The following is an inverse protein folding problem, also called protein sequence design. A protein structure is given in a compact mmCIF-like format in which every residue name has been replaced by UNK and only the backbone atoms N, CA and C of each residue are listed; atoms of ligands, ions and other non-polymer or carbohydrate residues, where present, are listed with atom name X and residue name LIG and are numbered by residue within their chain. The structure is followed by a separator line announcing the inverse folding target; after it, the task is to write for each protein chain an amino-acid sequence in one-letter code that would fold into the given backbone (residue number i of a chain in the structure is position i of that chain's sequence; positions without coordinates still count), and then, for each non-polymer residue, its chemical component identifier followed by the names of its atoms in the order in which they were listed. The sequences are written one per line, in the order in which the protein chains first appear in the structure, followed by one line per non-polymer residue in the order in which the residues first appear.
data_IF_904807869908
#
_entry.id   IF_904807869908
#
_cell.length_a   1.000
_cell.length_b   1.000
_cell.length_c   1.000
_cell.angle_alpha   90.00
_cell.angle_beta   90.00
_cell.angle_gamma   90.00
#
_symmetry.space_group_name_H-M   'P 1'
#
loop_
_entity.id
_entity.type
_entity.pdbx_description
1 polymer ?
#
# COMPACT_ATOMS: atom_id res chain seq x y z
N UNK A 1 -63.54 44.18 18.00
CA UNK A 1 -63.70 43.99 19.20
C UNK A 1 -62.68 43.42 20.43
N UNK A 2 -62.18 44.04 21.58
CA UNK A 2 -61.33 43.90 22.54
C UNK A 2 -61.10 42.26 23.09
N UNK A 3 -59.83 42.18 23.26
CA UNK A 3 -59.08 41.31 24.58
C UNK A 3 -57.86 41.92 24.35
N UNK A 4 -56.40 42.69 24.78
CA UNK A 4 -56.34 42.82 26.24
C UNK A 4 -55.02 42.02 26.60
N UNK A 5 -54.06 42.78 27.49
CA UNK A 5 -52.57 42.33 28.06
C UNK A 5 -52.54 40.87 28.87
N UNK A 6 -51.82 40.40 29.17
CA UNK A 6 -51.37 40.28 30.81
C UNK A 6 -49.99 39.80 30.38
N UNK A 7 -49.45 40.82 31.50
CA UNK A 7 -47.90 41.07 32.15
C UNK A 7 -47.77 39.62 32.94
N UNK A 8 -46.75 39.23 33.04
CA UNK A 8 -45.67 38.60 34.08
C UNK A 8 -43.92 39.06 34.07
N UNK A 9 -43.78 39.68 35.04
CA UNK A 9 -42.41 40.28 35.17
C UNK A 9 -41.93 39.43 36.50
N UNK A 10 -40.82 38.83 36.03
CA UNK A 10 -39.92 38.45 37.74
C UNK A 10 -38.45 39.21 36.92
N UNK A 11 -37.72 39.77 37.52
CA UNK A 11 -36.59 39.91 38.21
C UNK A 11 -35.63 38.99 38.38
N UNK A 12 -34.70 38.49 37.49
CA UNK A 12 -33.43 37.37 38.47
C UNK A 12 -32.22 37.48 37.76
N UNK A 13 -31.27 39.06 37.83
CA UNK A 13 -30.57 40.01 38.00
C UNK A 13 -29.73 39.72 38.76
N UNK A 14 -28.64 38.03 39.25
CA UNK A 14 -27.87 37.95 40.26
C UNK A 14 -27.10 36.45 39.74
N UNK A 15 -26.71 35.97 38.87
CA UNK A 15 -25.58 35.02 38.30
C UNK A 15 -25.34 34.85 37.09
N UNK A 16 -25.72 35.59 36.40
CA UNK A 16 -25.01 35.58 34.91
C UNK A 16 -23.54 36.55 34.59
N UNK A 17 -23.14 36.73 35.13
CA UNK A 17 -21.51 37.16 35.42
C UNK A 17 -20.41 36.39 35.77
N UNK A 18 -20.93 35.15 36.75
CA UNK A 18 -19.64 34.50 36.90
C UNK A 18 -19.70 33.06 35.80
N UNK A 19 -21.21 32.37 35.56
CA UNK A 19 -21.39 31.68 34.49
C UNK A 19 -20.66 31.97 33.24
N UNK A 20 -20.97 33.10 32.77
CA UNK A 20 -20.61 33.47 31.38
C UNK A 20 -18.87 33.28 31.23
N UNK A 21 -18.16 33.46 32.39
CA UNK A 21 -16.94 33.45 32.60
C UNK A 21 -16.44 32.05 32.60
N UNK A 22 -16.73 31.52 33.19
CA UNK A 22 -16.54 29.71 33.17
C UNK A 22 -16.73 29.04 31.79
N UNK A 23 -18.18 29.38 31.39
CA UNK A 23 -18.80 29.02 30.12
C UNK A 23 -17.64 29.74 29.02
N UNK A 24 -17.20 30.95 28.85
CA UNK A 24 -16.37 30.94 27.96
C UNK A 24 -15.00 30.64 28.26
N UNK A 25 -14.45 30.21 29.16
CA UNK A 25 -13.13 29.41 29.47
C UNK A 25 -13.23 27.70 28.80
N UNK A 26 -14.63 27.15 29.11
CA UNK A 26 -15.27 26.14 28.32
C UNK A 26 -14.74 25.96 26.58
N UNK A 27 -16.07 26.85 26.08
CA UNK A 27 -15.82 27.39 24.87
C UNK A 27 -14.11 28.05 23.72
N UNK A 28 -13.16 28.59 25.09
CA UNK A 28 -11.71 28.76 24.81
C UNK A 28 -11.38 27.46 24.90
N UNK A 29 -10.93 26.44 25.93
CA UNK A 29 -10.46 25.53 25.93
C UNK A 29 -10.79 24.33 25.16
N UNK A 30 -12.10 24.56 24.63
CA UNK A 30 -12.45 23.24 23.45
C UNK A 30 -12.48 24.10 22.19
N UNK A 31 -12.31 24.93 21.80
CA UNK A 31 -11.76 25.78 20.56
C UNK A 31 -10.37 25.92 20.21
N UNK A 32 -10.09 25.97 21.79
CA UNK A 32 -8.16 26.27 21.59
C UNK A 32 -7.99 24.49 21.48
N UNK A 33 -8.74 23.53 21.96
CA UNK A 33 -8.00 22.16 22.12
C UNK A 33 -8.09 21.63 20.44
N UNK A 34 -9.49 21.88 19.99
CA UNK A 34 -10.14 21.85 18.62
C UNK A 34 -8.59 22.25 17.67
N UNK A 35 -8.10 23.93 17.73
CA UNK A 35 -7.40 24.55 17.17
C UNK A 35 -5.73 23.85 17.90
N UNK A 36 -5.57 23.31 18.80
CA UNK A 36 -4.36 22.72 18.93
C UNK A 36 -4.62 21.19 18.20
N UNK A 37 -5.41 20.54 18.42
CA UNK A 37 -5.55 19.17 17.76
C UNK A 37 -5.36 19.36 16.16
N UNK A 38 -5.65 20.59 16.03
CA UNK A 38 -5.95 21.13 14.52
C UNK A 38 -4.53 21.56 14.05
N UNK A 39 -4.09 22.16 15.01
CA UNK A 39 -2.53 22.59 14.90
C UNK A 39 -1.69 21.33 15.27
N UNK A 40 -1.85 20.39 15.87
CA UNK A 40 -0.72 19.33 16.13
C UNK A 40 -0.98 18.45 14.75
N UNK A 41 -2.48 17.90 14.46
CA UNK A 41 -2.11 17.71 13.09
C UNK A 41 -1.90 18.47 11.82
N UNK A 42 -1.77 19.47 11.61
CA UNK A 42 -1.47 20.55 10.96
C UNK A 42 0.20 21.08 11.25
N UNK A 43 0.47 21.01 12.33
CA UNK A 43 1.98 20.14 12.84
C UNK A 43 2.70 18.91 12.39
N UNK A 44 1.98 18.28 12.42
CA UNK A 44 2.48 16.98 11.93
C UNK A 44 2.65 16.55 10.64
N UNK A 45 1.43 17.69 9.63
CA UNK A 45 1.50 17.70 8.32
C UNK A 45 2.28 18.00 8.28
N UNK A 46 2.25 19.06 8.83
CA UNK A 46 3.74 20.34 7.89
C UNK A 46 4.79 19.88 8.51
N UNK A 47 4.85 19.19 9.59
CA UNK A 47 6.40 18.39 10.01
C UNK A 47 6.50 17.03 9.01
N UNK A 48 5.47 16.35 8.47
CA UNK A 48 5.30 15.29 7.62
C UNK A 48 5.51 15.89 6.15
N UNK A 49 5.47 17.05 6.19
CA UNK A 49 5.33 17.58 4.68
C UNK A 49 6.93 18.98 5.07
N UNK A 50 7.65 19.09 5.94
CA UNK A 50 9.09 19.75 6.04
C UNK A 50 9.90 18.14 5.83
N UNK A 51 9.50 16.85 6.18
CA UNK A 51 10.55 15.82 6.52
C UNK A 51 10.10 14.62 5.32
N UNK A 52 8.73 15.18 4.21
CA UNK A 52 8.78 14.89 3.09
C UNK A 52 9.15 16.11 1.87
N UNK A 53 8.71 16.54 2.06
CA UNK A 53 8.58 17.98 0.99
C UNK A 53 9.86 18.97 1.47
N UNK A 54 10.63 18.86 2.34
CA UNK A 54 12.23 19.58 2.33
C UNK A 54 13.20 18.51 2.12
N UNK A 55 12.64 17.11 2.28
CA UNK A 55 13.66 15.89 2.11
C UNK A 55 13.59 15.59 0.27
N UNK A 56 12.42 15.84 -0.12
CA UNK A 56 12.67 15.64 -1.97
C UNK A 56 13.77 17.30 -2.66
N UNK A 57 13.60 18.26 -2.31
CA UNK A 57 13.94 19.11 -2.97
C UNK A 57 15.30 19.74 -2.23
N UNK A 58 15.30 19.70 -1.14
CA UNK A 58 16.69 19.69 -0.41
C UNK A 58 17.47 18.83 0.00
N UNK A 59 17.32 17.56 -0.86
CA UNK A 59 18.24 16.25 -0.63
C UNK A 59 18.50 16.36 -2.26
N UNK A 60 17.88 17.13 -3.20
CA UNK A 60 18.44 17.54 -4.69
C UNK A 60 19.11 18.25 -4.80
N UNK A 61 18.95 19.46 -3.94
CA UNK A 61 19.80 20.61 -4.22
C UNK A 61 21.20 20.69 -3.31
N UNK A 62 21.23 20.20 -2.19
CA UNK A 62 22.15 19.92 -0.95
C UNK A 62 22.75 18.69 -1.82
N UNK A 63 22.17 17.22 -2.69
CA UNK A 63 22.98 16.71 -3.26
C UNK A 63 23.76 16.50 -4.67
N UNK A 64 23.02 18.32 -5.19
CA UNK A 64 23.89 18.45 -6.59
C UNK A 64 25.10 19.79 -5.91
N UNK A 65 24.54 20.17 -4.66
CA UNK A 65 26.03 21.26 -4.57
C UNK A 65 27.19 20.27 -3.91
N UNK A 66 26.71 19.07 -3.08
CA UNK A 66 27.44 17.87 -2.90
C UNK A 66 28.63 17.34 -3.80
N UNK A 67 27.97 17.52 -4.90
CA UNK A 67 27.95 16.63 -6.13
C UNK A 67 29.29 17.41 -6.80
N UNK A 68 29.07 18.81 -7.15
CA UNK A 68 29.38 19.91 -7.34
C UNK A 68 31.18 20.52 -6.60
N UNK A 69 30.81 20.39 -5.66
CA UNK A 69 32.34 20.57 -4.30
C UNK A 69 33.06 18.73 -4.37
N UNK A 70 32.49 17.87 -4.75
CA UNK A 70 33.39 16.06 -4.72
C UNK A 70 34.00 15.96 -6.62
N UNK A 71 32.96 16.58 -7.31
CA UNK A 71 33.51 16.71 -8.78
C UNK A 71 34.61 17.39 -9.44
N UNK A 72 35.39 17.84 -8.20
CA UNK A 72 36.52 18.90 -8.00
C UNK A 72 37.64 18.08 -8.41
N UNK A 73 37.68 17.03 -6.92
CA UNK A 73 38.89 16.04 -6.13
C UNK A 73 38.75 14.68 -7.13
N UNK A 74 38.09 14.30 -7.42
CA UNK A 74 37.92 12.73 -7.87
C UNK A 74 38.34 12.45 -9.45
N UNK A 75 39.41 12.10 -9.86
CA UNK A 75 39.90 11.29 -11.25
C UNK A 75 39.27 9.82 -10.65
N UNK A 76 38.29 9.24 -10.36
CA UNK A 76 37.83 7.84 -9.80
C UNK A 76 36.65 7.70 -10.71
N UNK A 77 37.10 6.52 -11.44
CA UNK A 77 36.13 5.42 -12.32
C UNK A 77 34.93 4.73 -11.58
N UNK A 78 34.02 5.22 -12.26
CA UNK A 78 32.19 4.36 -12.43
C UNK A 78 32.00 3.75 -10.90
N UNK A 79 31.11 5.22 -10.51
CA UNK A 79 30.09 4.51 -9.45
C UNK A 79 28.45 5.18 -10.06
N UNK A 80 27.58 4.37 -9.58
CA UNK A 80 26.35 4.71 -10.36
C UNK A 80 25.72 5.63 -9.38
N UNK A 81 25.28 6.59 -9.88
CA UNK A 81 24.62 7.65 -8.92
C UNK A 81 23.26 7.40 -8.75
N UNK A 82 22.41 7.17 -7.52
CA UNK A 82 21.00 6.14 -6.97
C UNK A 82 19.99 7.17 -7.97
N UNK A 83 20.22 8.69 -8.21
CA UNK A 83 18.95 9.55 -9.23
C UNK A 83 19.33 9.67 -10.46
N UNK A 84 20.10 8.54 -10.86
CA UNK A 84 20.42 8.73 -12.51
C UNK A 84 19.25 8.03 -13.21
N UNK A 85 18.95 8.73 -13.97
CA UNK A 85 17.98 8.29 -15.34
C UNK A 85 18.34 6.77 -15.55
N UNK A 86 19.27 6.33 -15.82
CA UNK A 86 19.49 5.15 -16.51
C UNK A 86 18.90 4.17 -15.09
N UNK A 87 19.24 4.51 -13.93
CA UNK A 87 19.43 3.38 -12.47
C UNK A 87 17.80 3.62 -12.38
N UNK A 88 16.93 4.67 -12.52
CA UNK A 88 15.65 4.79 -12.68
C UNK A 88 15.00 3.53 -13.63
N UNK A 89 15.39 3.47 -15.03
CA UNK A 89 14.75 2.74 -16.13
C UNK A 89 15.60 1.30 -15.29
N UNK A 90 16.51 0.79 -14.93
CA UNK A 90 16.94 -0.33 -14.63
C UNK A 90 16.10 -0.59 -13.52
N UNK A 91 15.59 0.10 -12.42
CA UNK A 91 14.83 0.03 -11.54
C UNK A 91 13.18 -0.62 -11.73
N UNK A 92 13.02 0.25 -12.95
CA UNK A 92 11.65 -0.02 -13.63
C UNK A 92 11.43 -1.74 -14.25
N UNK A 93 13.05 -1.75 -14.96
CA UNK A 93 13.15 -3.44 -15.74
C UNK A 93 12.87 -4.27 -14.37
N UNK A 94 13.75 -4.00 -13.14
CA UNK A 94 13.41 -4.88 -12.28
C UNK A 94 11.71 -5.17 -11.34
N UNK A 95 11.24 -3.67 -11.12
CA UNK A 95 10.34 -4.48 -10.94
C UNK A 95 9.22 -5.24 -11.94
N UNK A 96 9.26 -4.79 -13.32
CA UNK A 96 8.55 -5.82 -14.21
C UNK A 96 9.82 -7.17 -14.41
N UNK A 97 10.29 -7.49 -14.06
CA UNK A 97 10.79 -8.94 -13.62
C UNK A 97 10.48 -9.64 -12.12
N UNK A 98 10.40 -8.57 -11.27
CA UNK A 98 9.49 -8.94 -10.10
C UNK A 98 8.15 -9.19 -10.28
N UNK A 99 7.17 -8.40 -10.89
CA UNK A 99 6.03 -9.20 -11.26
C UNK A 99 5.54 -10.04 -12.63
N UNK A 100 6.92 -10.40 -12.73
CA UNK A 100 6.38 -11.61 -13.40
C UNK A 100 6.93 -12.88 -12.47
N UNK A 101 8.00 -12.84 -12.42
CA UNK A 101 8.27 -14.05 -10.47
C UNK A 101 7.27 -14.19 -9.93
N UNK A 102 6.59 -12.74 -9.41
CA UNK A 102 4.99 -13.04 -9.05
C UNK A 102 3.94 -13.47 -9.40
N UNK A 103 3.51 -13.18 -10.54
CA UNK A 103 2.93 -13.94 -11.12
C UNK A 103 3.11 -15.60 -12.04
N UNK A 104 4.21 -15.37 -12.78
CA UNK A 104 4.23 -16.55 -13.66
C UNK A 104 4.88 -17.61 -13.22
N UNK A 105 6.09 -17.12 -12.03
CA UNK A 105 7.04 -18.27 -11.27
C UNK A 105 6.00 -18.84 -10.69
N UNK A 106 5.33 -18.31 -9.60
CA UNK A 106 4.10 -19.30 -9.01
C UNK A 106 3.44 -19.66 -9.47
N UNK A 107 2.77 -19.47 -10.63
CA UNK A 107 2.10 -20.47 -11.50
C UNK A 107 2.86 -21.42 -11.46
N UNK A 108 3.98 -21.64 -12.02
CA UNK A 108 4.82 -21.96 -12.94
C UNK A 108 5.31 -23.39 -12.50
N UNK A 109 5.43 -22.73 -10.98
CA UNK A 109 6.38 -24.13 -9.49
C UNK A 109 4.81 -24.70 -9.12
N UNK A 110 3.80 -24.20 -9.26
CA UNK A 110 2.43 -24.75 -8.52
C UNK A 110 1.97 -25.63 -9.41
N UNK A 111 1.95 -25.49 -10.67
CA UNK A 111 1.02 -26.47 -11.69
C UNK A 111 1.88 -27.09 -12.48
N UNK A 112 2.62 -26.69 -13.04
CA UNK A 112 3.97 -27.75 -13.97
C UNK A 112 4.93 -28.64 -13.47
N UNK A 113 5.54 -28.22 -11.91
CA UNK A 113 6.45 -28.75 -11.06
C UNK A 113 7.69 -28.24 -12.21
N UNK A 114 8.96 -29.16 -12.21
CA UNK A 114 10.14 -28.96 -13.05
C UNK A 114 9.81 -29.69 -14.30
N UNK A 115 10.30 -28.39 -15.52
CA UNK A 115 10.28 -28.60 -16.96
C UNK A 115 11.74 -28.54 -17.27
N UNK A 116 12.14 -29.01 -18.31
CA UNK A 116 13.15 -29.06 -19.26
C UNK A 116 13.50 -28.03 -19.80
N UNK A 117 14.43 -27.63 -20.81
CA UNK A 117 14.56 -26.61 -21.75
C UNK A 117 13.91 -26.91 -22.88
N UNK A 118 12.67 -27.78 -23.06
CA UNK A 118 12.17 -27.89 -24.02
C UNK A 118 10.71 -27.16 -24.02
N UNK A 119 10.87 -26.67 -22.76
CA UNK A 119 9.62 -25.39 -22.40
C UNK A 119 10.36 -24.15 -22.73
N UNK A 120 9.77 -23.17 -23.04
CA UNK A 120 10.09 -21.72 -23.33
C UNK A 120 10.42 -21.12 -21.84
N UNK A 121 9.38 -21.58 -21.00
CA UNK A 121 9.73 -20.64 -19.69
C UNK A 121 11.14 -21.02 -18.78
N UNK A 122 11.70 -22.09 -19.31
CA UNK A 122 13.05 -21.98 -18.51
C UNK A 122 14.02 -21.23 -19.79
N UNK A 123 13.92 -20.48 -20.31
CA UNK A 123 14.74 -19.45 -21.45
C UNK A 123 14.08 -18.57 -20.61
N UNK A 124 13.22 -18.12 -20.14
CA UNK A 124 12.63 -17.02 -19.57
C UNK A 124 13.35 -16.81 -18.06
N UNK A 125 12.77 -17.93 -17.15
CA UNK A 125 13.39 -17.75 -15.97
C UNK A 125 14.93 -17.87 -15.97
N UNK A 126 15.74 -18.48 -16.79
CA UNK A 126 17.02 -17.92 -16.89
C UNK A 126 17.88 -16.54 -17.40
N UNK A 127 16.58 -15.91 -18.16
CA UNK A 127 17.73 -14.89 -18.85
C UNK A 127 17.07 -13.66 -17.57
N UNK A 128 15.86 -13.70 -16.92
CA UNK A 128 14.93 -13.18 -15.73
C UNK A 128 16.27 -13.19 -14.43
N UNK A 129 16.72 -14.58 -14.58
CA UNK A 129 17.96 -14.26 -13.40
C UNK A 129 19.07 -14.04 -13.70
N UNK A 130 19.79 -14.15 -15.03
CA UNK A 130 20.55 -13.32 -15.34
C UNK A 130 20.40 -11.58 -15.24
N UNK A 131 19.61 -11.10 -15.33
CA UNK A 131 18.95 -9.77 -14.92
C UNK A 131 18.98 -9.48 -13.20
N UNK A 132 18.94 -10.20 -12.31
CA UNK A 132 19.02 -10.51 -11.10
C UNK A 132 20.37 -10.55 -10.99
N UNK A 133 21.47 -11.25 -11.57
CA UNK A 133 22.76 -11.38 -11.53
C UNK A 133 23.44 -10.13 -11.88
N UNK A 134 23.21 -9.84 -12.72
CA UNK A 134 23.66 -8.06 -13.08
C UNK A 134 23.00 -7.11 -12.18
N UNK A 135 22.03 -7.15 -11.23
CA UNK A 135 21.61 -6.01 -10.38
C UNK A 135 22.43 -6.78 -9.11
N UNK A 136 22.80 -7.55 -8.84
CA UNK A 136 23.56 -7.88 -7.59
C UNK A 136 25.36 -6.94 -7.96
N UNK A 137 25.94 -6.89 -9.06
CA UNK A 137 27.01 -6.44 -9.66
C UNK A 137 26.89 -4.99 -9.46
N UNK A 138 25.33 -4.41 -10.48
CA UNK A 138 25.32 -3.02 -10.18
C UNK A 138 24.84 -2.36 -8.38
N UNK A 139 24.23 -3.31 -7.85
CA UNK A 139 24.10 -2.79 -6.04
C UNK A 139 25.73 -2.42 -5.94
N UNK A 140 26.57 -3.22 -5.88
CA UNK A 140 27.88 -2.95 -5.56
C UNK A 140 28.33 -1.85 -5.97
N UNK A 141 28.05 -1.03 -6.63
CA UNK A 141 28.39 0.66 -7.27
C UNK A 141 27.15 1.54 -6.90
N UNK A 142 25.89 1.28 -6.84
CA UNK A 142 25.36 2.56 -6.18
C UNK A 142 25.21 2.55 -5.20
N UNK A 143 25.04 3.98 -4.81
CA UNK A 143 25.62 4.52 -3.36
C UNK A 143 24.15 4.18 -2.98
N UNK A 144 24.08 4.73 -1.42
CA UNK A 144 22.84 4.64 -0.49
C UNK A 144 22.92 5.78 0.20
N UNK A 145 21.73 6.49 0.45
CA UNK A 145 21.25 7.17 1.18
C UNK A 145 21.58 6.97 2.49
N UNK A 146 22.67 7.72 3.30
CA UNK A 146 22.57 7.80 4.92
C UNK A 146 21.66 8.49 5.86
N UNK A 147 20.94 8.01 6.97
CA UNK A 147 19.90 8.89 7.85
C UNK A 147 19.52 9.93 7.81
N UNK A 148 20.88 10.65 7.31
CA UNK A 148 21.23 12.37 7.80
C UNK A 148 20.75 13.03 6.56
N UNK A 149 20.44 12.15 5.53
CA UNK A 149 21.09 12.87 4.04
C UNK A 149 21.97 12.99 2.93
N UNK A 150 23.02 12.45 3.58
CA UNK A 150 24.07 12.80 2.63
C UNK A 150 24.26 11.22 1.97
N UNK A 151 25.16 11.25 0.74
CA UNK A 151 25.15 10.16 -0.29
C UNK A 151 26.06 9.43 0.19
N UNK A 152 26.72 8.36 0.60
CA UNK A 152 28.06 8.04 0.43
C UNK A 152 28.23 7.68 -1.36
N UNK A 153 29.18 7.86 -1.61
CA UNK A 153 29.99 7.39 -2.92
C UNK A 153 30.90 6.55 -3.13
N UNK A 154 31.96 6.01 -1.75
CA UNK A 154 33.04 5.35 -1.51
C UNK A 154 32.82 3.95 -2.14
N UNK A 155 33.45 3.36 -3.71
CA UNK A 155 32.49 2.12 -3.80
C UNK A 155 32.99 0.93 -2.54
N UNK A 156 34.04 1.20 -2.10
CA UNK A 156 34.48 0.37 -0.80
C UNK A 156 33.27 -0.17 0.55
N UNK A 157 33.22 1.17 0.72
CA UNK A 157 32.36 1.07 1.53
C UNK A 157 30.59 0.78 1.02
N UNK A 158 29.95 1.29 0.16
CA UNK A 158 29.39 0.78 -0.38
C UNK A 158 29.23 -0.79 -0.66
N UNK A 159 30.06 -1.40 -1.24
CA UNK A 159 29.98 -2.87 -1.39
C UNK A 159 29.80 -3.61 -0.31
N UNK A 160 31.17 -3.31 0.94
CA UNK A 160 30.97 -3.56 2.47
C UNK A 160 29.72 -3.74 2.60
N UNK A 161 28.91 -2.90 3.14
CA UNK A 161 27.26 -2.26 3.75
C UNK A 161 26.39 -3.41 2.62
N UNK A 162 26.67 -3.31 1.76
CA UNK A 162 25.59 -4.31 0.80
C UNK A 162 26.30 -5.61 0.73
N UNK A 163 27.05 -6.30 1.00
CA UNK A 163 27.98 -6.98 1.10
C UNK A 163 26.82 -7.92 2.60
N UNK A 164 27.02 -7.18 4.03
CA UNK A 164 26.60 -7.51 5.34
C UNK A 164 25.30 -7.13 5.28
N UNK A 165 24.21 -6.80 4.34
CA UNK A 165 23.09 -6.02 4.71
C UNK A 165 22.01 -7.61 3.79
N UNK A 166 22.38 -7.25 2.44
CA UNK A 166 21.21 -7.82 1.40
C UNK A 166 21.88 -9.14 0.71
N UNK A 167 23.68 -8.90 0.09
CA UNK A 167 24.07 -10.14 -0.52
C UNK A 167 23.78 -11.13 -0.53
N UNK A 168 23.56 -12.10 0.75
CA UNK A 168 23.02 -13.43 1.09
C UNK A 168 21.57 -13.56 0.44
N UNK A 169 20.63 -12.94 0.76
CA UNK A 169 18.91 -13.14 0.19
C UNK A 169 19.09 -12.61 -1.15
N UNK A 170 19.82 -11.80 -1.70
CA UNK A 170 19.93 -11.79 -3.57
C UNK A 170 20.51 -13.20 -4.00
N UNK A 171 21.34 -13.30 -2.95
CA UNK A 171 22.33 -14.58 -3.97
C UNK A 171 21.04 -15.44 -3.80
N UNK A 172 20.64 -16.30 -3.24
CA UNK A 172 19.79 -17.42 -2.10
C UNK A 172 18.80 -16.71 -3.91
N UNK A 173 17.93 -15.90 -3.66
CA UNK A 173 17.23 -15.53 -4.77
C UNK A 173 17.57 -15.38 -6.36
N UNK A 174 18.90 -16.10 -6.50
CA UNK A 174 19.33 -15.72 -8.07
C UNK A 174 19.98 -16.83 -8.36
N UNK A 175 19.55 -17.77 -7.51
CA UNK A 175 20.01 -19.58 -7.90
C UNK A 175 19.00 -20.14 -8.77
N UNK A 176 19.43 -20.86 -9.69
CA UNK A 176 18.46 -21.74 -10.47
C UNK A 176 17.66 -22.82 -9.58
N UNK A 177 16.87 -22.46 -9.16
CA UNK A 177 16.31 -23.52 -8.19
C UNK A 177 15.91 -25.00 -9.00
N UNK A 178 15.29 -24.67 -10.13
CA UNK A 178 14.66 -25.51 -11.34
C UNK A 178 15.97 -26.57 -11.53
N UNK A 179 17.32 -25.96 -12.22
CA UNK A 179 18.35 -26.38 -12.80
C UNK A 179 18.48 -27.33 -11.69
N UNK A 180 18.39 -27.07 -10.60
CA UNK A 180 19.58 -27.48 -9.02
C UNK A 180 18.65 -28.58 -8.82
N UNK A 181 17.10 -29.02 -8.67
CA UNK A 181 16.21 -29.35 -8.18
C UNK A 181 16.16 -30.84 -9.27
N UNK A 182 16.46 -30.64 -11.00
CA UNK A 182 16.39 -31.39 -11.67
C UNK A 182 18.41 -32.20 -11.95
N UNK A 183 18.78 -31.54 -11.18
CA UNK A 183 20.18 -31.93 -11.53
C UNK A 183 20.27 -33.05 -9.95
N UNK A 184 19.89 -32.78 -9.07
CA UNK A 184 19.94 -33.31 -7.51
C UNK A 184 18.96 -34.88 -7.80
N UNK A 185 17.78 -34.73 -8.50
CA UNK A 185 16.87 -35.79 -8.34
C UNK A 185 16.48 -36.05 -10.13
N UNK A 186 17.22 -37.76 -10.17
CA UNK A 186 16.62 -37.78 -11.63
C UNK A 186 15.13 -38.90 -11.88
N UNK A 187 14.80 -38.95 -10.95
CA UNK A 187 13.08 -39.51 -10.68
C UNK A 187 12.14 -38.68 -11.19
N UNK A 188 11.41 -38.52 -12.78
CA UNK A 188 10.30 -38.11 -13.04
C UNK A 188 9.20 -38.22 -11.81
N UNK A 189 9.36 -39.04 -11.48
CA UNK A 189 7.80 -39.33 -10.84
C UNK A 189 7.72 -38.61 -9.57
N UNK A 190 9.20 -38.16 -9.16
CA UNK A 190 9.43 -37.34 -7.84
C UNK A 190 9.72 -36.02 -8.37
N UNK A 191 9.52 -35.44 -9.30
CA UNK A 191 9.47 -34.06 -9.70
C UNK A 191 8.35 -33.10 -9.42
N UNK A 192 6.97 -34.25 -9.12
CA UNK A 192 6.03 -32.53 -8.97
C UNK A 192 5.82 -32.99 -6.98
N UNK A 193 7.44 -33.20 -6.47
CA UNK A 193 7.57 -33.20 -4.80
C UNK A 193 8.12 -32.04 -4.43
N UNK A 194 7.72 -31.43 -3.34
CA UNK A 194 8.22 -30.38 -2.23
C UNK A 194 9.69 -29.47 -3.01
N UNK A 195 10.28 -29.93 -3.71
CA UNK A 195 11.62 -29.42 -4.24
C UNK A 195 10.79 -28.45 -5.17
N UNK A 196 9.87 -28.60 -6.03
CA UNK A 196 9.23 -26.95 -6.77
C UNK A 196 8.47 -26.10 -5.72
N UNK A 197 8.94 -26.48 -4.38
CA UNK A 197 8.49 -24.79 -3.33
C UNK A 197 10.10 -24.17 -3.42
N UNK A 198 11.14 -24.66 -3.65
CA UNK A 198 12.61 -23.97 -3.64
C UNK A 198 12.10 -22.54 -4.29
N UNK A 199 11.50 -22.83 -5.68
CA UNK A 199 11.23 -21.83 -6.45
C UNK A 199 11.04 -20.14 -5.49
N UNK A 200 9.94 -20.89 -4.46
CA UNK A 200 9.82 -19.58 -3.87
C UNK A 200 10.85 -19.00 -2.83
N UNK A 201 12.23 -19.18 -3.46
CA UNK A 201 13.10 -18.59 -2.44
C UNK A 201 13.41 -17.37 -3.99
N UNK A 202 12.82 -17.28 -5.01
CA UNK A 202 13.01 -16.23 -5.65
C UNK A 202 11.71 -15.36 -5.25
N UNK A 203 11.02 -15.21 -4.38
CA UNK A 203 10.16 -14.38 -3.80
C UNK A 203 10.83 -13.76 -2.91
N UNK A 204 11.40 -14.21 -2.29
CA UNK A 204 12.12 -13.56 -1.31
C UNK A 204 12.79 -12.21 -1.77
N UNK A 205 12.82 -12.38 -3.29
CA UNK A 205 13.22 -10.66 -3.77
C UNK A 205 11.92 -9.19 -3.54
N UNK A 206 10.93 -10.29 -3.12
CA UNK A 206 9.43 -9.16 -2.73
C UNK A 206 9.76 -8.40 -1.67
N UNK A 207 11.21 -9.09 -0.50
CA UNK A 207 11.36 -8.13 0.78
C UNK A 207 12.12 -6.94 -0.07
N UNK A 208 12.41 -6.69 -1.00
CA UNK A 208 13.14 -5.21 -1.38
C UNK A 208 12.13 -4.48 -1.81
N UNK A 209 11.06 -5.10 -2.12
CA UNK A 209 9.72 -3.89 -1.82
C UNK A 209 9.74 -2.58 -1.43
N UNK A 210 9.62 -2.56 -0.52
CA UNK A 210 9.10 -1.79 0.84
C UNK A 210 10.64 -0.18 0.44
N UNK A 211 11.92 -0.55 -0.21
CA UNK A 211 12.59 0.21 -0.25
C UNK A 211 12.27 0.75 -1.67
N UNK A 212 12.42 0.01 -2.59
CA UNK A 212 12.04 0.39 -4.08
C UNK A 212 10.41 1.18 -4.41
N UNK A 213 9.27 1.01 -3.55
CA UNK A 213 8.82 1.71 -3.29
C UNK A 213 8.87 3.47 -2.72
N UNK A 214 9.76 3.28 -1.41
CA UNK A 214 10.42 4.47 -0.97
C UNK A 214 10.81 5.69 -2.07
N UNK A 215 11.92 4.88 -2.85
CA UNK A 215 12.65 5.63 -4.38
C UNK A 215 11.25 5.92 -4.87
N UNK A 216 10.53 5.34 -5.63
CA UNK A 216 9.38 6.17 -6.72
C UNK A 216 8.75 6.91 -5.62
N UNK A 217 8.05 6.89 -4.86
CA UNK A 217 6.94 7.63 -4.26
C UNK A 217 7.83 9.30 -4.25
N UNK A 218 9.39 9.51 -3.86
CA UNK A 218 9.96 10.43 -4.33
C UNK A 218 9.98 10.86 -5.46
N UNK A 219 9.63 9.89 -6.48
CA UNK A 219 9.64 10.42 -8.03
C UNK A 219 9.06 11.93 -8.60
N UNK A 220 9.45 12.26 -9.27
CA UNK A 220 9.13 13.28 -10.38
C UNK A 220 7.94 13.43 -10.62
N UNK A 221 8.00 11.84 -11.38
CA UNK A 221 6.85 11.10 -11.90
C UNK A 221 5.71 11.54 -11.22
N UNK A 222 5.52 10.76 -9.60
CA UNK A 222 4.04 10.88 -9.14
C UNK A 222 3.75 12.10 -8.42
N UNK A 223 4.70 13.09 -8.46
CA UNK A 223 4.08 14.39 -8.06
C UNK A 223 3.29 15.03 -9.49
N UNK A 224 4.67 14.89 -10.52
CA UNK A 224 3.76 15.22 -11.81
C UNK A 224 1.88 15.35 -11.92
N UNK A 225 2.28 13.73 -11.95
CA UNK A 225 0.40 12.83 -11.56
C UNK A 225 -0.36 13.34 -11.06
N UNK A 226 0.08 13.82 -9.48
CA UNK A 226 -0.54 14.58 -8.77
C UNK A 226 -1.09 15.62 -8.82
N UNK A 227 -0.15 16.79 -10.06
CA UNK A 227 -0.25 18.29 -10.43
C UNK A 227 -0.91 18.00 -11.60
N UNK A 228 -1.29 17.24 -12.46
CA UNK A 228 -1.55 17.09 -13.83
C UNK A 228 -2.80 16.32 -13.79
N UNK A 229 -2.97 15.08 -12.85
CA UNK A 229 -4.80 14.47 -12.81
C UNK A 229 -5.20 14.78 -11.57
N UNK A 230 -4.65 16.16 -10.79
CA UNK A 230 -5.55 15.91 -9.42
C UNK A 230 -5.83 15.31 -8.41
N UNK A 231 -5.45 13.61 -8.65
CA UNK A 231 -5.86 12.75 -7.95
C UNK A 231 -5.32 12.66 -6.75
N UNK A 232 -5.71 12.80 -5.53
CA UNK A 232 -5.40 12.48 -4.28
C UNK A 232 -5.10 11.19 -4.43
N UNK A 233 -4.04 11.11 -3.07
CA UNK A 233 -2.61 10.57 -2.58
C UNK A 233 -3.40 9.15 -1.84
N UNK A 234 -4.72 9.16 -1.52
CA UNK A 234 -5.57 7.43 -1.54
C UNK A 234 -6.45 7.06 -2.34
N UNK A 235 -6.30 7.48 -3.94
CA UNK A 235 -6.27 6.75 -4.72
C UNK A 235 -5.62 5.88 -5.05
N UNK A 236 -4.41 6.18 -5.09
CA UNK A 236 -3.27 5.25 -5.40
C UNK A 236 -3.15 4.27 -4.15
N UNK A 237 -3.41 4.60 -2.83
CA UNK A 237 -3.38 3.42 -2.18
C UNK A 237 -3.97 2.47 -2.03
N UNK A 238 -5.23 3.16 -2.81
CA UNK A 238 -6.83 1.97 -3.05
C UNK A 238 -6.06 1.13 -4.39
N UNK A 239 -6.16 1.98 -5.27
CA UNK A 239 -5.46 0.48 -6.00
C UNK A 239 -4.16 -0.16 -6.16
N UNK A 240 -3.04 0.35 -5.03
CA UNK A 240 -2.13 -0.82 -4.85
C UNK A 240 -2.64 -1.76 -4.07
N UNK A 241 -3.44 -1.62 -2.71
CA UNK A 241 -4.39 -2.34 -2.00
C UNK A 241 -4.93 -3.20 -3.21
N UNK A 242 -5.79 -3.06 -3.92
CA UNK A 242 -6.68 -4.21 -4.84
C UNK A 242 -5.58 -4.77 -5.15
N UNK A 243 -4.52 -4.26 -6.24
CA UNK A 243 -3.57 -5.00 -6.74
C UNK A 243 -2.82 -6.19 -5.29
N UNK A 244 -2.61 -5.47 -4.97
CA UNK A 244 -1.95 -6.87 -3.86
C UNK A 244 -2.57 -7.77 -3.18
N UNK A 245 -4.09 -7.34 -3.06
CA UNK A 245 -5.19 -8.42 -2.92
C UNK A 245 -5.53 -9.55 -4.07
N UNK A 246 -5.20 -8.70 -5.20
CA UNK A 246 -5.08 -9.73 -6.59
C UNK A 246 -4.05 -10.71 -6.81
N UNK A 247 -2.96 -9.88 -6.43
CA UNK A 247 -2.07 -11.29 -6.06
C UNK A 247 -1.39 -12.09 -4.90
N UNK A 248 -2.38 -11.85 -4.33
CA UNK A 248 -2.69 -12.47 -2.86
C UNK A 248 -3.91 -13.62 -2.81
N UNK A 249 -4.71 -13.39 -3.86
CA UNK A 249 -5.91 -14.62 -4.21
C UNK A 249 -5.00 -15.35 -5.08
N UNK A 250 -4.06 -14.58 -6.33
CA UNK A 250 -3.46 -15.97 -7.10
C UNK A 250 -2.54 -16.65 -6.69
N UNK A 251 -2.09 -16.03 -5.37
CA UNK A 251 -0.85 -17.32 -4.62
C UNK A 251 -2.04 -18.59 -3.73
N UNK A 252 -2.78 -17.88 -3.36
CA UNK A 252 -3.50 -18.90 -2.54
C UNK A 252 -4.38 -19.94 -3.62
N UNK A 253 -4.58 -19.38 -4.77
CA UNK A 253 -4.83 -20.26 -5.69
C UNK A 253 -4.05 -21.23 -6.02
N UNK A 254 -3.01 -20.58 -6.71
CA UNK A 254 -2.49 -21.76 -7.22
C UNK A 254 -1.67 -22.91 -6.28
N UNK A 255 -1.28 -22.24 -4.16
CA UNK A 255 -0.93 -23.20 -3.28
C UNK A 255 -1.94 -24.27 -3.46
N UNK A 256 -3.35 -24.23 -3.21
CA UNK A 256 -4.45 -24.82 -3.29
C UNK A 256 -4.50 -25.76 -4.30
N UNK A 257 -4.04 -25.75 -5.78
CA UNK A 257 -3.80 -26.17 -6.18
C UNK A 257 -2.76 -27.33 -6.63
N UNK A 258 -1.28 -26.59 -5.77
CA UNK A 258 -0.33 -27.25 -5.56
C UNK A 258 -0.41 -28.35 -4.76
N UNK A 259 -1.18 -28.35 -3.67
CA UNK A 259 -1.98 -29.47 -2.66
C UNK A 259 -2.59 -30.59 -3.10
N UNK A 260 -3.40 -30.03 -3.38
CA UNK A 260 -4.41 -31.41 -4.08
C UNK A 260 -3.24 -32.15 -4.92
N UNK A 261 -2.34 -31.27 -6.22
CA UNK A 261 -1.40 -32.22 -7.28
C UNK A 261 -0.96 -33.03 -6.13
N UNK A 262 -0.26 -32.49 -4.91
CA UNK A 262 1.16 -33.16 -4.55
C UNK A 262 0.47 -34.65 -4.30
N UNK A 263 -0.40 -34.58 -3.48
CA UNK A 263 -1.19 -35.64 -2.66
C UNK A 263 -1.97 -36.59 -3.40
N UNK A 264 -2.53 -36.14 -5.35
CA UNK A 264 -1.98 -37.25 -5.98
C UNK A 264 -1.31 -37.92 -6.49
N UNK A 265 -0.19 -37.55 -6.85
CA UNK A 265 1.19 -37.74 -6.94
C UNK A 265 1.61 -38.70 -5.45
N UNK A 266 0.95 -38.84 -4.10
CA UNK A 266 1.39 -39.49 -3.41
C UNK A 266 0.62 -40.88 -2.85
N UNK A 267 -0.62 -40.66 -4.19
CA UNK A 267 -1.62 -41.72 -4.27
C UNK A 267 -2.29 -41.86 -2.61
N UNK A 268 -2.52 -40.66 -2.02
CA UNK A 268 -2.77 -40.48 -0.60
C UNK A 268 -4.24 -40.91 -0.31
N UNK A 269 -5.30 -39.49 -0.99
CA UNK A 269 -6.24 -40.22 -0.88
C UNK A 269 -7.40 -39.20 -2.70
N UNK A 270 -8.34 -39.22 -2.55
CA UNK A 270 -9.22 -38.63 -3.54
C UNK A 270 -9.18 -36.82 -2.94
N UNK A 271 -8.74 -36.12 -4.17
CA UNK A 271 -8.90 -34.53 -3.51
C UNK A 271 -10.12 -33.88 -4.23
N UNK A 272 -10.03 -32.08 -3.80
CA UNK A 272 -10.84 -31.93 -4.31
C UNK A 272 -11.06 -31.37 -5.86
N UNK A 273 -9.88 -31.57 -6.51
CA UNK A 273 -9.66 -32.11 -8.26
C UNK A 273 -10.47 -33.35 -8.65
N UNK A 274 -10.67 -34.25 -7.85
CA UNK A 274 -11.25 -35.43 -8.51
C UNK A 274 -12.92 -35.78 -8.25
N UNK A 275 -13.27 -34.65 -6.83
CA UNK A 275 -14.72 -34.84 -6.63
C UNK A 275 -15.49 -34.50 -7.85
N UNK A 276 -15.42 -33.83 -8.82
CA UNK A 276 -15.85 -33.47 -9.62
C UNK A 276 -15.92 -33.22 -11.29
N UNK A 277 -16.15 -32.76 -12.09
CA UNK A 277 -15.88 -32.88 -13.87
C UNK A 277 -14.70 -32.33 -14.12
N UNK A 278 -14.00 -31.52 -12.66
CA UNK A 278 -12.42 -31.23 -12.98
C UNK A 278 -11.75 -32.17 -13.79
N UNK A 279 -11.47 -33.65 -13.48
CA UNK A 279 -10.22 -34.24 -14.27
C UNK A 279 -10.40 -34.58 -15.32
N UNK A 280 -11.37 -34.17 -16.14
CA UNK A 280 -11.29 -34.30 -17.50
C UNK A 280 -11.10 -32.74 -18.18
N UNK A 281 -10.72 -31.80 -17.69
CA UNK A 281 -10.95 -30.14 -17.53
C UNK A 281 -9.52 -29.93 -17.97
N UNK A 282 -9.15 -28.76 -18.76
CA UNK A 282 -7.89 -28.23 -19.40
C UNK A 282 -6.94 -27.79 -18.22
N UNK A 283 -5.92 -27.62 -18.03
CA UNK A 283 -5.32 -26.84 -16.75
C UNK A 283 -5.93 -25.46 -16.24
N UNK A 284 -6.36 -24.77 -17.53
CA UNK A 284 -6.62 -23.32 -17.63
C UNK A 284 -7.57 -23.33 -16.33
N UNK A 285 -8.50 -24.38 -16.74
CA UNK A 285 -10.06 -24.93 -16.32
C UNK A 285 -9.77 -24.83 -14.57
N UNK A 286 -9.74 -25.83 -14.45
CA UNK A 286 -8.72 -25.79 -13.08
C UNK A 286 -8.33 -24.91 -12.47
N UNK A 287 -7.26 -24.04 -12.51
CA UNK A 287 -6.76 -22.50 -12.56
C UNK A 287 -7.92 -21.97 -12.13
N UNK A 288 -9.29 -21.90 -12.69
CA UNK A 288 -10.04 -20.83 -13.11
C UNK A 288 -10.52 -21.38 -11.94
N UNK A 289 -11.07 -22.75 -11.81
CA UNK A 289 -11.65 -23.31 -9.95
C UNK A 289 -11.08 -23.01 -9.04
N UNK A 290 -9.39 -22.41 -9.11
CA UNK A 290 -8.50 -22.53 -7.92
C UNK A 290 -8.93 -21.03 -7.22
N UNK A 291 -8.86 -20.19 -8.31
CA UNK A 291 -9.18 -18.87 -8.74
C UNK A 291 -10.37 -18.75 -8.01
N UNK A 292 -11.53 -18.90 -8.21
CA UNK A 292 -12.73 -19.21 -8.17
C UNK A 292 -12.95 -19.11 -6.70
N UNK A 293 -12.22 -20.43 -6.51
CA UNK A 293 -11.75 -20.82 -4.58
C UNK A 293 -11.18 -19.90 -3.85
N UNK A 294 -9.95 -19.17 -4.22
CA UNK A 294 -9.19 -18.41 -3.43
C UNK A 294 -10.39 -16.87 -3.32
N UNK A 295 -10.77 -16.51 -4.48
CA UNK A 295 -11.24 -15.10 -4.35
C UNK A 295 -12.62 -15.09 -3.29
N UNK A 296 -13.64 -16.66 -3.45
CA UNK A 296 -14.37 -15.97 -2.63
C UNK A 296 -13.96 -16.57 -1.48
N UNK A 297 -13.05 -17.12 -0.63
CA UNK A 297 -12.16 -17.25 0.55
C UNK A 297 -11.48 -15.68 1.22
N UNK A 298 -11.25 -15.01 0.42
CA UNK A 298 -10.17 -13.88 0.74
C UNK A 298 -11.74 -12.91 0.97
N UNK A 299 -12.62 -13.13 0.03
CA UNK A 299 -13.59 -12.20 -0.03
C UNK A 299 -14.55 -12.37 1.39
N UNK A 300 -14.44 -13.56 1.88
CA UNK A 300 -15.15 -14.46 3.20
C UNK A 300 -16.72 -14.38 2.84
N UNK A 301 -17.14 -14.51 1.40
CA UNK A 301 -18.02 -15.51 0.36
C UNK A 301 -18.65 -16.88 1.12
N UNK A 302 -17.28 -17.90 0.87
CA UNK A 302 -17.38 -19.31 1.01
C UNK A 302 -18.68 -19.50 0.37
N UNK A 303 -18.90 -20.07 -0.62
CA UNK A 303 -20.20 -21.02 -1.30
C UNK A 303 -20.05 -22.18 -1.14
N UNK A 304 -19.05 -22.82 -0.87
CA UNK A 304 -18.68 -24.49 -0.35
C UNK A 304 -19.06 -25.55 -1.08
N UNK A 305 -19.16 -25.08 -2.72
CA UNK A 305 -18.92 -25.80 -3.89
C UNK A 305 -17.43 -26.32 -3.78
N UNK A 306 -16.31 -25.74 -3.78
CA UNK A 306 -15.61 -26.16 -3.88
C UNK A 306 -14.95 -26.38 -2.55
N UNK A 307 -14.37 -27.79 -1.81
CA UNK A 307 -14.00 -27.84 -0.39
C UNK A 307 -12.73 -28.66 -0.40
N UNK A 308 -12.29 -28.41 0.30
CA UNK A 308 -10.89 -29.21 1.04
C UNK A 308 -11.75 -30.64 1.26
N UNK A 309 -11.29 -31.53 0.71
CA UNK A 309 -11.02 -32.76 1.20
C UNK A 309 -10.56 -33.43 2.19
N UNK A 310 -9.30 -33.47 1.93
CA UNK A 310 -8.01 -34.10 3.12
C UNK A 310 -7.85 -32.93 4.05
N UNK A 311 -7.05 -33.75 5.36
CA UNK A 311 -6.65 -33.17 6.21
C UNK A 311 -5.43 -31.93 5.86
N UNK A 312 -4.20 -32.04 5.08
CA UNK A 312 -3.53 -31.34 5.03
C UNK A 312 -3.82 -29.81 4.17
N UNK A 313 -5.77 -30.38 2.63
CA UNK A 313 -5.94 -29.29 2.40
C UNK A 313 -6.61 -28.03 3.08
N UNK A 314 -7.51 -29.04 4.17
CA UNK A 314 -8.16 -28.32 5.64
C UNK A 314 -7.01 -27.15 6.32
N UNK A 315 -5.65 -28.21 6.84
CA UNK A 315 -5.11 -27.28 7.42
C UNK A 315 -4.58 -26.45 6.37
N UNK A 316 -4.45 -26.20 4.80
CA UNK A 316 -3.92 -25.03 4.43
C UNK A 316 -5.23 -24.13 4.31
N UNK A 317 -6.05 -24.21 4.52
CA UNK A 317 -7.30 -23.98 3.46
C UNK A 317 -7.57 -22.78 5.08
N UNK A 318 -7.58 -23.34 6.57
CA UNK A 318 -7.79 -22.81 7.55
C UNK A 318 -6.78 -21.38 7.68
N UNK A 319 -5.25 -21.75 7.11
CA UNK A 319 -4.43 -20.71 7.27
C UNK A 319 -4.63 -19.48 6.25
N UNK A 320 -4.68 -19.93 5.04
CA UNK A 320 -5.55 -19.34 3.92
C UNK A 320 -6.63 -18.38 4.05
N UNK A 321 -7.87 -18.93 4.97
CA UNK A 321 -8.97 -18.37 5.57
C UNK A 321 -8.03 -16.96 6.48
N UNK A 322 -7.16 -17.57 7.39
CA UNK A 322 -7.02 -16.28 8.57
C UNK A 322 -6.22 -14.98 7.29
N UNK A 323 -5.66 -15.43 6.97
CA UNK A 323 -4.62 -14.27 5.82
C UNK A 323 -5.92 -13.88 4.99
N UNK A 324 -6.80 -14.45 4.36
CA UNK A 324 -7.99 -13.60 3.56
C UNK A 324 -8.76 -12.88 4.39
N UNK A 325 -9.17 -13.07 5.16
CA UNK A 325 -9.75 -11.88 6.02
C UNK A 325 -9.50 -11.15 6.55
N UNK A 326 -7.59 -11.32 6.77
CA UNK A 326 -7.19 -10.04 7.25
C UNK A 326 -6.99 -8.96 6.11
N UNK A 327 -6.67 -9.74 4.70
CA UNK A 327 -6.24 -8.64 3.43
C UNK A 327 -8.15 -8.09 3.69
N UNK A 328 -8.93 -8.96 3.47
CA UNK A 328 -9.92 -8.30 3.62
C UNK A 328 -10.58 -6.93 4.69
N UNK A 329 -10.30 -7.03 5.27
CA UNK A 329 -10.35 -6.32 6.64
C UNK A 329 -9.26 -5.21 6.36
N UNK A 330 -8.67 -5.33 5.95
CA UNK A 330 -7.87 -3.52 5.52
C UNK A 330 -7.91 -3.00 4.30
N UNK A 331 -8.97 -3.99 3.01
CA UNK A 331 -9.64 -3.33 2.24
C UNK A 331 -10.67 -2.42 2.76
N UNK A 332 -11.63 -3.08 3.57
CA UNK A 332 -12.44 -2.16 4.47
C UNK A 332 -12.26 -0.93 5.21
N UNK A 333 -10.74 -1.30 5.55
CA UNK A 333 -10.06 0.18 6.40
C UNK A 333 -9.90 1.24 5.39
N UNK A 334 -9.57 0.75 4.52
CA UNK A 334 -9.07 1.66 3.32
C UNK A 334 -9.44 2.19 2.51
N UNK A 335 -10.75 1.84 2.48
CA UNK A 335 -12.18 2.69 1.67
C UNK A 335 -13.06 3.17 2.31
N UNK A 336 -12.78 3.00 3.50
CA UNK A 336 -13.40 3.73 5.05
C UNK A 336 -12.46 5.26 5.36
N UNK A 337 -11.29 4.86 5.01
CA UNK A 337 -10.01 6.50 4.80
C UNK A 337 -10.05 7.24 3.69
N UNK A 338 -10.38 6.46 2.66
CA UNK A 338 -10.55 7.49 1.42
C UNK A 338 -12.13 8.57 1.38
N UNK A 339 -12.76 7.18 1.88
CA UNK A 339 -14.27 7.66 2.07
C UNK A 339 -14.25 9.20 2.79
N UNK A 340 -13.64 9.56 4.29
CA UNK A 340 -13.18 10.57 5.23
C UNK A 340 -12.56 11.56 4.26
N UNK A 341 -11.79 11.13 3.98
CA UNK A 341 -11.25 12.15 3.30
C UNK A 341 -11.50 12.86 1.96
N UNK A 342 -13.01 12.18 1.56
CA UNK A 342 -13.65 12.54 0.26
C UNK A 342 -14.66 13.11 0.75
N UNK A 343 -14.91 12.60 2.07
CA UNK A 343 -16.37 13.85 2.88
C UNK A 343 -15.74 14.82 3.56
N UNK A 344 -14.35 15.16 3.80
CA UNK A 344 -14.07 15.89 4.85
C UNK A 344 -15.17 17.40 4.95
N UNK A 345 -14.21 18.02 3.62
CA UNK A 345 -15.10 19.31 3.91
C UNK A 345 -16.47 19.17 3.75
N UNK A 346 -17.57 18.44 3.47
CA UNK A 346 -19.02 18.08 3.80
C UNK A 346 -19.53 17.71 5.21
N UNK A 347 -18.30 17.20 5.65
CA UNK A 347 -18.17 16.69 7.55
C UNK A 347 -18.51 18.07 7.72
N UNK A 348 -17.23 18.82 7.85
CA UNK A 348 -16.55 20.48 8.77
C UNK A 348 -17.59 20.87 8.32
N UNK A 349 -18.32 21.47 7.23
CA UNK A 349 -19.31 22.46 6.70
C UNK A 349 -20.78 22.03 7.88
N UNK A 350 -21.05 20.75 7.58
CA UNK A 350 -21.98 20.47 8.81
C UNK A 350 -22.39 20.69 10.17
N UNK A 351 -20.31 20.24 10.94
CA UNK A 351 -20.25 20.42 12.25
C UNK A 351 -20.21 22.02 12.27
N UNK A 352 -19.77 22.78 10.99
CA UNK A 352 -20.07 24.35 11.61
C UNK A 352 -21.23 24.71 11.87
N UNK A 353 -21.98 24.38 10.60
CA UNK A 353 -23.70 24.62 10.74
C UNK A 353 -24.70 24.45 11.83
N UNK A 354 -24.41 23.09 12.47
CA UNK A 354 -24.84 21.84 14.02
C UNK A 354 -23.80 23.62 14.91
N UNK A 355 -22.72 23.65 15.11
CA UNK A 355 -22.60 24.83 15.82
C UNK A 355 -23.01 26.45 15.90
N UNK A 356 -23.66 26.46 14.76
CA UNK A 356 -24.09 27.61 14.57
C UNK A 356 -25.27 27.83 15.11
N UNK A 357 -26.34 26.23 15.28
CA UNK A 357 -27.60 26.37 15.50
C UNK A 357 -27.60 26.01 16.76
N UNK A 358 -26.64 25.18 17.44
CA UNK A 358 -26.11 25.49 18.94
C UNK A 358 -26.14 27.05 19.37
N UNK A 359 -25.00 27.68 18.53
CA UNK A 359 -24.93 29.32 19.26
C UNK A 359 -26.52 29.90 19.22
N UNK A 360 -26.93 29.75 18.36
CA UNK A 360 -28.29 30.54 18.14
C UNK A 360 -29.47 30.04 18.74
N UNK A 361 -29.50 28.90 19.53
CA UNK A 361 -30.05 28.43 20.78
C UNK A 361 -29.39 28.55 22.03
N UNK A 362 -28.19 28.68 22.21
CA UNK A 362 -27.79 29.10 23.76
C UNK A 362 -28.17 30.98 23.86
N UNK A 363 -28.34 31.69 22.91
CA UNK A 363 -28.54 33.03 22.85
C UNK A 363 -30.18 33.80 22.24
N UNK A 364 -30.57 32.62 22.31
CA UNK A 364 -32.18 32.69 22.19
C UNK A 364 -32.43 33.07 21.27
N UNK A 365 -31.50 33.21 20.02
CA UNK A 365 -31.58 34.27 18.57
C UNK A 365 -32.94 33.78 17.93
N UNK A 366 -33.75 34.88 17.47
CA UNK A 366 -34.99 34.65 16.61
C UNK A 366 -34.65 33.73 15.74
N UNK A 367 -35.88 32.39 15.11
CA UNK A 367 -35.42 31.67 14.30
C UNK A 367 -35.42 32.46 12.80
N UNK A 368 -35.84 33.76 12.81
CA UNK A 368 -35.91 34.45 11.41
C UNK A 368 -34.69 34.82 10.99
N UNK A 369 -33.66 35.29 12.30
CA UNK A 369 -32.05 35.70 11.85
C UNK A 369 -31.43 34.19 11.42
N UNK A 370 -31.60 33.82 12.82
CA UNK A 370 -30.97 32.03 12.76
C UNK A 370 -31.34 31.49 11.32
N UNK A 371 -32.67 31.10 10.61
CA UNK A 371 -32.42 31.12 9.11
C UNK A 371 -31.60 31.90 8.18
N UNK A 372 -31.59 32.92 8.38
CA UNK A 372 -30.69 34.31 7.25
C UNK A 372 -29.48 33.82 7.69
N UNK A 373 -28.87 33.71 8.83
CA UNK A 373 -27.10 33.43 8.94
C UNK A 373 -27.07 31.83 8.25
N UNK A 374 -27.93 30.77 8.54
CA UNK A 374 -27.75 29.31 7.74
C UNK A 374 -27.74 29.39 6.73
N UNK A 375 -28.78 30.35 5.74
CA UNK A 375 -28.60 30.64 4.85
C UNK A 375 -27.46 31.33 3.98
N UNK A 376 -27.10 32.71 4.17
CA UNK A 376 -26.16 32.94 4.45
C UNK A 376 -24.92 31.99 3.89
N UNK A 377 -24.41 31.15 4.82
CA UNK A 377 -23.24 30.26 5.35
C UNK A 377 -23.69 29.11 4.39
N UNK A 378 -24.80 28.69 3.73
CA UNK A 378 -24.89 27.68 2.35
C UNK A 378 -24.72 28.11 1.30
N UNK A 379 -25.34 29.35 1.07
CA UNK A 379 -25.06 30.43 -0.19
C UNK A 379 -23.29 30.67 -0.38
N UNK A 380 -22.99 31.00 0.72
CA UNK A 380 -21.52 31.03 0.45
C UNK A 380 -20.47 30.04 0.58
N UNK A 381 -20.97 28.41 0.60
CA UNK A 381 -20.21 27.53 0.54
C UNK A 381 -20.41 26.90 -1.49
N UNK A 382 -21.41 27.51 -2.03
CA UNK A 382 -21.70 27.02 -3.37
C UNK A 382 -20.30 28.41 -4.04
N UNK A 383 -20.20 29.12 -3.39
CA UNK A 383 -19.41 30.37 -4.08
C UNK A 383 -17.94 30.07 -4.08
N UNK A 384 -17.84 29.80 -2.43
CA UNK A 384 -15.97 29.40 -1.91
C UNK A 384 -16.48 27.96 -1.03
N UNK A 385 -16.21 27.01 -2.32
CA UNK A 385 -15.96 26.02 -1.51
C UNK A 385 -14.48 25.58 -0.74
N UNK A 386 -14.01 26.14 -0.66
CA UNK A 386 -12.63 25.69 0.35
C UNK A 386 -13.03 26.80 1.65
N UNK A 387 -12.41 25.82 2.73
CA UNK A 387 -12.80 27.24 3.75
C UNK A 387 -11.63 28.69 4.36
N UNK A 388 -10.50 27.63 3.91
CA UNK A 388 -9.30 28.24 3.92
C UNK A 388 -8.64 29.28 2.72
N UNK A 389 -9.11 29.23 1.73
CA UNK A 389 -8.84 30.31 0.86
C UNK A 389 -8.09 31.27 1.40
N UNK A 390 -8.61 31.48 2.45
CA UNK A 390 -7.44 32.85 3.03
C UNK A 390 -6.15 32.26 3.61
N UNK A 391 -5.95 31.23 4.29
CA UNK A 391 -5.03 30.19 4.50
C UNK A 391 -3.97 29.82 3.49
N UNK A 392 -4.46 29.18 2.54
CA UNK A 392 -4.03 28.91 1.05
C UNK A 392 -3.82 29.98 0.50
N UNK A 393 -4.07 31.21 0.52
CA UNK A 393 -3.17 32.50 -0.06
C UNK A 393 -2.12 33.37 0.60
N UNK A 394 -2.15 32.96 1.36
CA UNK A 394 -0.87 33.37 2.45
C UNK A 394 -1.57 34.72 3.31
#
# INVERSE_FOLDING_TARGET
TTFVMEKSNVKGSMEQSDVSVEYSGYFRKNSVRLKDEYKDLHNMIRENARARGGFGADVEFISSQQLKTQHSNCEQLLYISPLSRIRHIWDALLMLCMGYVALVTVFLACTLGTYGADHWSFWVELFISLIFILDIGANCFTGYFHSDGSIELEIKEISKHYMKTWFVTDFIACLPWNGIARAIIDNPQVIFSYWSLLRFFFLLKLLKWPPIWQEIRISKLITLIELELRWKHSYFKLILLLVQTAFLSHWIACLFYFFARAQQVFNANLTWIDLTILPTLNLTEKYIAALYFSVYTVTTIGYGDIVPITNPERIYTCVAMIIGASAFATIVAAVSGVLSEITMNDVYYRTLLDSLSLYAGMHNIPKDLHFRIRRFFTHRRVYHPFIFEAELLG
#
